data_IF_431897519264
#
_entry.id   IF_431897519264
#
_cell.length_a   1.000
_cell.length_b   1.000
_cell.length_c   1.000
_cell.angle_alpha   90.00
_cell.angle_beta   90.00
_cell.angle_gamma   90.00
#
_symmetry.space_group_name_H-M   'P 1'
#
loop_
_entity.id
_entity.type
_entity.pdbx_description
1 polymer ?
#
# COMPACT_ATOMS: atom_id res chain seq x y z
N UNK A 1 47.69 32.90 70.16
CA UNK A 1 49.47 32.65 69.29
C UNK A 1 49.24 32.09 68.16
N UNK A 2 49.76 33.05 67.55
CA UNK A 2 50.52 32.91 65.99
C UNK A 2 49.81 32.29 65.15
N UNK A 3 49.30 33.08 64.15
CA UNK A 3 50.19 33.57 63.02
C UNK A 3 50.49 32.58 61.55
N UNK A 4 49.76 32.17 60.89
CA UNK A 4 50.75 32.28 59.27
C UNK A 4 49.97 32.29 58.48
N UNK A 5 50.17 33.40 57.41
CA UNK A 5 50.08 33.95 56.62
C UNK A 5 49.97 33.71 55.38
N UNK A 6 49.08 35.26 54.33
CA UNK A 6 48.94 35.37 53.37
C UNK A 6 49.35 34.43 51.76
N UNK A 7 49.25 34.84 50.76
CA UNK A 7 48.16 35.44 50.28
C UNK A 7 47.70 34.47 48.58
N UNK A 8 46.71 35.31 48.08
CA UNK A 8 46.60 35.63 46.88
C UNK A 8 45.21 35.54 46.11
N UNK A 9 44.63 36.41 46.45
CA UNK A 9 43.40 36.66 45.14
C UNK A 9 44.10 36.89 43.76
N UNK A 10 43.39 35.97 42.70
CA UNK A 10 43.67 36.10 40.89
C UNK A 10 42.46 36.24 40.81
N UNK A 11 42.39 37.87 40.13
CA UNK A 11 41.28 38.53 39.19
C UNK A 11 41.64 37.58 37.91
N UNK A 12 39.94 36.92 37.73
CA UNK A 12 39.83 36.43 36.67
C UNK A 12 39.24 37.64 35.92
N UNK A 13 39.86 38.58 35.21
CA UNK A 13 39.75 39.59 34.17
C UNK A 13 38.29 38.85 33.08
N UNK A 14 37.45 40.03 32.86
CA UNK A 14 36.34 39.59 32.20
C UNK A 14 37.02 40.58 30.59
N UNK A 15 37.76 40.02 29.95
CA UNK A 15 37.99 40.20 28.34
C UNK A 15 38.16 38.94 27.23
N UNK A 16 37.16 38.89 26.29
CA UNK A 16 36.99 38.18 25.33
C UNK A 16 35.61 37.43 25.16
N UNK A 17 34.14 37.89 25.40
CA UNK A 17 33.38 37.61 24.75
C UNK A 17 33.57 37.63 23.21
N UNK A 18 34.24 36.76 22.37
CA UNK A 18 34.72 36.60 20.98
C UNK A 18 33.15 36.58 20.50
N UNK A 19 32.64 37.83 19.72
CA UNK A 19 31.06 37.73 19.40
C UNK A 19 31.73 37.04 17.47
N UNK A 20 31.59 35.43 17.70
CA UNK A 20 31.42 34.51 16.45
C UNK A 20 30.50 35.43 15.63
N UNK A 21 30.55 35.77 14.62
CA UNK A 21 29.81 36.63 13.57
C UNK A 21 28.82 35.36 12.83
N UNK A 22 27.55 35.42 13.31
CA UNK A 22 26.69 34.91 12.43
C UNK A 22 26.98 34.26 11.11
N UNK A 23 27.98 33.14 11.13
CA UNK A 23 27.56 32.57 9.74
C UNK A 23 26.43 32.59 8.74
N UNK A 24 26.17 33.52 7.96
CA UNK A 24 24.98 33.53 7.05
C UNK A 24 25.10 32.38 6.58
N UNK A 25 23.99 31.44 6.77
CA UNK A 25 23.22 30.35 6.26
C UNK A 25 23.02 30.78 4.78
N UNK A 26 23.86 29.78 3.97
CA UNK A 26 23.30 30.06 2.66
C UNK A 26 21.87 30.01 2.11
N UNK A 27 21.47 30.74 2.19
CA UNK A 27 20.11 30.59 1.43
C UNK A 27 20.08 29.50 0.29
N UNK A 28 19.90 28.41 0.60
CA UNK A 28 19.96 27.36 -0.76
C UNK A 28 18.75 27.57 -1.53
N UNK A 29 19.37 28.55 -2.44
CA UNK A 29 18.37 28.52 -3.66
C UNK A 29 17.86 27.74 -4.62
N UNK A 30 16.54 27.28 -4.24
CA UNK A 30 16.13 26.20 -4.41
C UNK A 30 15.84 25.97 -6.35
N UNK A 31 16.96 25.51 -7.10
CA UNK A 31 17.05 25.17 -7.95
C UNK A 31 16.72 24.04 -8.16
N UNK A 32 15.66 23.36 -8.35
CA UNK A 32 15.28 21.74 -8.41
C UNK A 32 16.13 21.54 -9.79
N UNK A 33 17.11 20.61 -10.00
CA UNK A 33 17.63 20.61 -11.09
C UNK A 33 16.34 19.24 -11.62
N UNK A 34 16.34 19.16 -13.07
CA UNK A 34 15.44 18.36 -14.24
C UNK A 34 15.32 17.12 -13.64
N UNK A 35 16.84 16.29 -13.29
CA UNK A 35 16.49 15.02 -12.55
C UNK A 35 15.68 15.06 -11.05
N UNK A 36 16.16 16.24 -10.71
CA UNK A 36 14.55 16.34 -9.33
C UNK A 36 13.74 16.04 -9.21
N UNK A 37 13.35 16.99 -10.27
CA UNK A 37 11.89 16.98 -10.71
C UNK A 37 11.35 15.59 -11.47
N UNK A 38 12.20 15.11 -12.41
CA UNK A 38 11.52 13.75 -12.37
C UNK A 38 11.41 12.93 -11.99
N UNK A 39 12.25 12.73 -10.50
CA UNK A 39 12.82 12.07 -9.41
C UNK A 39 10.73 12.17 -8.31
N UNK A 40 10.66 13.38 -8.26
CA UNK A 40 9.61 14.35 -7.76
C UNK A 40 8.21 13.63 -8.38
N UNK A 41 7.97 13.65 -9.67
CA UNK A 41 6.83 13.13 -10.51
C UNK A 41 6.57 11.75 -10.77
N UNK A 42 8.05 10.74 -10.47
CA UNK A 42 8.02 9.68 -10.56
C UNK A 42 7.23 9.30 -9.21
N UNK A 43 8.08 9.26 -7.91
CA UNK A 43 7.08 9.29 -6.65
C UNK A 43 5.65 9.75 -6.47
N UNK A 44 5.27 11.05 -6.87
CA UNK A 44 3.98 11.63 -7.36
C UNK A 44 3.25 10.28 -7.86
N UNK A 45 3.52 9.78 -9.25
CA UNK A 45 2.90 8.95 -10.12
C UNK A 45 2.86 7.87 -9.42
N UNK A 46 3.42 7.03 -8.63
CA UNK A 46 3.57 6.21 -7.49
C UNK A 46 3.32 6.10 -6.35
N UNK A 47 2.77 7.30 -5.70
CA UNK A 47 2.30 7.06 -4.43
C UNK A 47 0.67 7.79 -4.78
N UNK A 48 0.33 7.99 -5.93
CA UNK A 48 -1.52 8.11 -6.72
C UNK A 48 -1.74 6.47 -7.71
N UNK A 49 -1.05 5.39 -7.46
CA UNK A 49 -1.38 4.80 -8.01
C UNK A 49 -2.24 4.12 -7.04
N UNK A 50 -3.36 3.34 -7.99
CA UNK A 50 -4.41 2.52 -7.27
C UNK A 50 -4.51 1.37 -8.13
N UNK A 51 -5.36 0.10 -7.46
CA UNK A 51 -6.11 -0.74 -7.83
C UNK A 51 -6.68 -0.61 -9.47
N UNK A 52 -6.51 -1.07 -10.48
CA UNK A 52 -6.41 -1.20 -11.90
C UNK A 52 -5.81 0.13 -12.90
N UNK A 53 -5.32 0.61 -12.31
CA UNK A 53 -4.47 1.63 -13.10
C UNK A 53 -2.93 0.33 -13.84
N UNK A 54 -2.90 1.11 -15.06
CA UNK A 54 -2.25 0.57 -15.54
C UNK A 54 -0.44 0.61 -15.82
N UNK A 55 0.24 -0.27 -15.95
CA UNK A 55 1.88 -0.20 -15.88
C UNK A 55 1.94 -0.56 -17.26
N UNK A 56 2.94 -0.20 -18.00
CA UNK A 56 3.82 -0.64 -19.47
C UNK A 56 5.13 -0.55 -19.29
N UNK A 57 5.76 -2.24 -19.57
CA UNK A 57 6.75 -2.21 -18.89
C UNK A 57 7.41 -2.97 -20.27
N UNK A 58 8.72 -2.46 -20.30
CA UNK A 58 9.79 -2.47 -21.19
C UNK A 58 9.77 -4.16 -21.54
N UNK A 59 9.43 -4.76 -22.68
CA UNK A 59 9.62 -6.23 -22.54
C UNK A 59 11.40 -6.71 -22.22
N UNK A 60 12.51 -5.81 -22.14
CA UNK A 60 14.09 -6.34 -22.08
C UNK A 60 13.55 -6.32 -20.50
N UNK A 61 13.20 -5.74 -19.76
CA UNK A 61 12.68 -5.52 -18.35
C UNK A 61 12.08 -6.70 -17.28
N UNK A 62 11.01 -7.46 -18.46
CA UNK A 62 10.66 -8.74 -18.55
C UNK A 62 11.29 -9.98 -19.19
N UNK A 63 12.69 -9.43 -19.54
CA UNK A 63 13.64 -10.50 -20.20
C UNK A 63 13.67 -10.76 -21.94
N UNK A 64 12.36 -10.12 -21.84
CA UNK A 64 12.13 -10.30 -23.77
C UNK A 64 12.66 -9.29 -24.15
N UNK A 65 12.66 -9.92 -25.36
CA UNK A 65 13.54 -9.01 -26.80
C UNK A 65 12.86 -7.59 -27.43
N UNK A 66 13.70 -6.68 -27.70
CA UNK A 66 12.88 -5.21 -27.90
C UNK A 66 13.57 -5.09 -29.37
N UNK A 67 12.81 -4.37 -29.73
CA UNK A 67 12.99 -3.74 -31.40
C UNK A 67 14.02 -3.16 -31.25
N UNK A 68 14.43 -2.24 -30.38
CA UNK A 68 15.77 -1.01 -30.31
C UNK A 68 15.86 -1.17 -28.64
N UNK A 69 16.89 -0.97 -28.33
CA UNK A 69 16.96 -0.76 -26.59
C UNK A 69 17.15 1.11 -26.67
N UNK A 70 17.49 1.68 -27.63
CA UNK A 70 17.51 3.13 -27.44
C UNK A 70 16.40 3.95 -27.58
N UNK A 71 15.33 3.42 -28.53
CA UNK A 71 14.23 3.89 -28.90
C UNK A 71 13.53 2.92 -29.32
N UNK A 72 12.68 2.15 -28.30
CA UNK A 72 11.50 1.06 -27.60
C UNK A 72 10.62 1.84 -28.61
N UNK A 73 9.53 0.90 -29.23
CA UNK A 73 8.08 0.97 -30.06
C UNK A 73 7.02 0.72 -28.57
N UNK A 74 6.04 1.75 -29.05
CA UNK A 74 4.98 0.44 -28.17
C UNK A 74 4.55 -0.70 -28.19
N UNK A 75 5.19 -1.28 -29.06
CA UNK A 75 5.16 -2.90 -29.16
C UNK A 75 6.40 -3.70 -28.81
N UNK A 76 7.29 -2.55 -27.98
CA UNK A 76 8.00 -3.06 -27.27
C UNK A 76 7.72 -2.86 -25.34
N UNK A 77 6.38 -2.91 -25.08
CA UNK A 77 6.11 -2.34 -23.89
C UNK A 77 4.75 -3.72 -24.01
N UNK A 78 4.69 -4.23 -22.89
CA UNK A 78 3.75 -4.79 -21.95
C UNK A 78 2.83 -4.44 -20.70
N UNK A 79 1.13 -4.10 -21.05
CA UNK A 79 0.62 -3.90 -20.37
C UNK A 79 0.34 -4.57 -19.15
N UNK A 80 0.84 -4.54 -17.93
CA UNK A 80 0.36 -4.84 -16.41
C UNK A 80 -0.43 -3.95 -16.04
N UNK A 81 -1.74 -4.46 -15.76
CA UNK A 81 -2.71 -4.28 -14.79
C UNK A 81 -2.29 -4.23 -12.71
N UNK A 82 -2.25 -3.08 -11.89
CA UNK A 82 -2.15 -3.23 -11.17
C UNK A 82 -3.55 -3.66 -10.21
N UNK A 83 -3.26 -5.03 -9.71
CA UNK A 83 -4.18 -5.71 -8.82
C UNK A 83 -4.79 -5.11 -7.67
N UNK A 84 -3.08 -5.02 -6.43
CA UNK A 84 -3.52 -5.04 -5.01
C UNK A 84 -2.37 -4.39 -4.76
N UNK A 85 -2.03 -3.59 -3.51
CA UNK A 85 -0.76 -3.50 -2.75
C UNK A 85 -0.60 -4.17 -1.22
N UNK A 86 0.74 -5.03 -1.32
CA UNK A 86 0.86 -5.53 -0.37
C UNK A 86 1.78 -5.39 0.54
N UNK A 87 1.99 -5.77 1.81
CA UNK A 87 3.19 -5.13 2.19
C UNK A 87 3.93 -6.37 2.99
N UNK A 88 5.40 -6.02 3.82
CA UNK A 88 6.32 -6.75 4.37
C UNK A 88 6.63 -6.04 5.52
N UNK A 89 7.65 -6.10 6.27
CA UNK A 89 8.16 -5.46 7.57
C UNK A 89 8.07 -3.98 7.36
N UNK A 90 8.92 -3.94 6.49
CA UNK A 90 9.54 -2.51 6.30
C UNK A 90 9.01 -2.02 4.54
N UNK A 91 8.59 -2.71 3.65
CA UNK A 91 8.49 -2.43 2.19
C UNK A 91 7.08 -2.69 1.99
N UNK A 92 6.82 -1.80 0.83
CA UNK A 92 5.57 -2.18 0.26
C UNK A 92 5.99 -2.36 -1.09
N UNK A 93 5.08 -3.24 -1.51
CA UNK A 93 5.13 -4.29 -2.78
C UNK A 93 3.63 -3.66 -3.88
N UNK A 94 3.99 -3.51 -4.85
CA UNK A 94 2.75 -3.69 -5.42
C UNK A 94 2.53 -5.17 -6.84
N UNK A 95 1.19 -5.73 -6.31
CA UNK A 95 0.65 -7.21 -7.15
C UNK A 95 0.39 -6.48 -8.44
N UNK A 96 1.24 -6.75 -9.98
CA UNK A 96 0.64 -6.48 -10.80
C UNK A 96 0.19 -7.49 -12.11
N UNK A 97 -0.94 -7.75 -12.24
CA UNK A 97 -0.90 -8.55 -13.50
C UNK A 97 -0.76 -8.67 -14.68
N UNK A 98 0.23 -9.15 -15.35
CA UNK A 98 1.06 -9.05 -16.64
C UNK A 98 0.97 -9.90 -17.90
N UNK A 99 -0.42 -10.03 -18.78
CA UNK A 99 -0.41 -10.95 -19.92
C UNK A 99 1.19 -11.20 -20.78
N UNK A 100 1.51 -12.15 -20.98
CA UNK A 100 1.71 -13.54 -20.40
C UNK A 100 2.14 -13.97 -18.84
N UNK A 101 2.70 -13.33 -18.67
CA UNK A 101 4.04 -13.87 -17.44
C UNK A 101 3.37 -13.95 -15.97
N UNK A 102 1.42 -13.82 -16.06
CA UNK A 102 0.69 -13.60 -14.65
C UNK A 102 1.01 -12.47 -13.74
N UNK A 103 0.65 -12.74 -12.56
CA UNK A 103 0.53 -11.90 -11.11
C UNK A 103 2.47 -12.01 -10.69
N UNK A 104 2.64 -10.65 -11.17
CA UNK A 104 4.19 -10.57 -10.66
C UNK A 104 4.09 -9.66 -9.32
N UNK A 105 5.19 -9.45 -8.42
CA UNK A 105 5.36 -8.75 -7.53
C UNK A 105 6.60 -7.92 -7.39
N UNK A 106 6.24 -6.00 -7.58
CA UNK A 106 7.28 -5.51 -7.85
C UNK A 106 7.44 -4.85 -5.89
N UNK A 107 8.46 -4.51 -5.55
CA UNK A 107 8.92 -3.64 -4.20
C UNK A 107 8.61 -2.30 -5.06
N UNK A 108 7.88 -1.64 -4.16
CA UNK A 108 7.78 0.15 -4.58
C UNK A 108 9.41 0.68 -5.08
N UNK A 109 10.42 0.26 -4.53
CA UNK A 109 11.53 0.75 -4.81
C UNK A 109 12.29 0.30 -6.23
N UNK A 110 11.88 -0.64 -6.55
CA UNK A 110 11.99 -1.61 -7.55
C UNK A 110 11.38 -0.57 -8.79
N UNK A 111 9.88 -0.79 -8.72
CA UNK A 111 9.20 0.30 -9.82
C UNK A 111 9.40 1.78 -9.87
N UNK A 112 9.71 2.08 -8.46
CA UNK A 112 10.95 4.03 -8.83
C UNK A 112 11.72 3.86 -9.53
N UNK A 113 12.31 2.69 -8.92
CA UNK A 113 14.04 2.65 -10.15
C UNK A 113 13.94 2.13 -11.23
N UNK A 114 12.95 1.54 -11.97
CA UNK A 114 12.75 0.93 -13.27
C UNK A 114 11.65 2.21 -14.02
N UNK A 115 11.14 3.24 -13.44
CA UNK A 115 10.16 4.64 -13.68
C UNK A 115 11.63 5.57 -13.91
N UNK A 116 12.39 5.28 -12.89
CA UNK A 116 14.02 6.33 -13.01
C UNK A 116 14.47 5.93 -14.58
N UNK A 117 14.40 4.67 -14.67
CA UNK A 117 15.69 4.02 -15.78
C UNK A 117 14.89 4.28 -17.12
N UNK A 118 13.58 4.48 -16.92
CA UNK A 118 12.85 4.28 -18.59
C UNK A 118 12.10 3.03 -19.04
N UNK A 119 12.54 2.40 -17.83
CA UNK A 119 12.02 0.86 -18.21
C UNK A 119 10.46 0.68 -18.08
N UNK A 120 9.72 1.57 -17.18
CA UNK A 120 8.29 1.76 -17.26
C UNK A 120 7.76 2.61 -17.13
N UNK A 121 6.43 2.50 -17.95
CA UNK A 121 5.37 4.16 -17.64
C UNK A 121 4.09 3.94 -17.01
N UNK A 122 4.00 4.69 -16.28
CA UNK A 122 2.87 4.20 -15.52
C UNK A 122 1.73 5.60 -15.98
N UNK A 123 0.51 4.85 -16.34
CA UNK A 123 -0.46 5.57 -16.75
C UNK A 123 -1.41 4.89 -15.92
N UNK A 124 -2.53 6.33 -15.13
CA UNK A 124 -3.77 6.33 -14.12
C UNK A 124 -4.75 6.41 -15.24
N UNK A 125 -5.68 5.29 -14.64
CA UNK A 125 -6.72 5.31 -14.78
C UNK A 125 -7.13 6.64 -14.47
N UNK A 126 -7.72 7.86 -15.74
CA UNK A 126 -8.00 8.66 -15.00
C UNK A 126 -10.27 8.61 -15.32
N UNK A 127 -10.32 8.23 -14.18
CA UNK A 127 -11.96 8.14 -13.60
C UNK A 127 -12.69 9.13 -14.65
N UNK A 128 -12.02 9.84 -15.57
CA UNK A 128 -12.92 10.62 -16.36
C UNK A 128 -12.63 9.89 -17.73
N UNK A 129 -13.58 8.95 -18.15
CA UNK A 129 -13.48 8.40 -19.41
C UNK A 129 -13.21 9.67 -21.08
N UNK A 130 -12.12 9.50 -20.95
CA UNK A 130 -11.17 10.50 -22.10
C UNK A 130 -11.64 9.65 -23.13
N UNK A 131 -12.55 9.58 -23.80
CA UNK A 131 -12.46 9.26 -25.19
C UNK A 131 -11.67 9.66 -26.22
N UNK A 132 -10.46 8.75 -26.16
CA UNK A 132 -9.14 9.10 -27.00
C UNK A 132 -9.35 9.18 -28.36
N UNK A 133 -10.45 9.53 -28.74
CA UNK A 133 -11.16 9.82 -30.15
C UNK A 133 -11.29 11.12 -30.76
N UNK A 134 -10.53 12.36 -30.79
CA UNK A 134 -10.65 12.90 -31.16
C UNK A 134 -9.28 14.30 -31.97
N UNK A 135 -9.16 13.92 -32.78
CA UNK A 135 -7.39 14.49 -33.07
C UNK A 135 -7.39 13.96 -34.49
N UNK A 136 -8.69 13.91 -35.49
CA UNK A 136 -8.85 13.82 -36.90
C UNK A 136 -9.67 15.17 -37.29
N UNK A 137 -9.57 15.59 -38.34
CA UNK A 137 -10.40 16.50 -38.87
C UNK A 137 -11.46 16.28 -39.84
N UNK A 138 -12.38 16.29 -39.87
CA UNK A 138 -13.57 17.20 -41.11
C UNK A 138 -14.47 15.69 -41.72
N UNK A 139 -15.95 16.30 -41.40
CA UNK A 139 -16.54 16.18 -42.78
C UNK A 139 -17.27 14.65 -42.04
N UNK A 140 -18.50 15.03 -42.10
CA UNK A 140 -19.99 14.36 -42.54
C UNK A 140 -20.30 13.17 -42.63
N UNK A 141 -21.82 13.34 -41.55
CA UNK A 141 -23.16 12.32 -41.68
C UNK A 141 -22.48 10.79 -41.61
N UNK A 142 -22.87 10.23 -40.57
CA UNK A 142 -23.48 8.53 -40.64
C UNK A 142 -24.23 8.31 -39.54
N UNK A 143 -25.35 8.38 -39.40
CA UNK A 143 -25.76 7.35 -38.35
C UNK A 143 -25.22 5.80 -38.97
N UNK A 144 -24.86 4.74 -37.41
CA UNK A 144 -24.76 3.79 -37.49
C UNK A 144 -24.95 2.93 -36.20
N UNK A 145 -26.51 2.56 -35.81
CA UNK A 145 -26.52 1.82 -34.29
C UNK A 145 -25.80 0.44 -34.54
N UNK A 146 -25.15 -0.05 -33.71
CA UNK A 146 -24.43 -1.54 -33.86
C UNK A 146 -23.59 -1.93 -32.47
N UNK A 147 -24.49 -2.56 -31.79
CA UNK A 147 -24.49 -3.95 -30.90
C UNK A 147 -23.18 -3.87 -30.25
N UNK A 148 -23.36 -4.07 -29.23
CA UNK A 148 -22.86 -4.96 -27.82
C UNK A 148 -22.62 -6.48 -28.71
N UNK A 149 -21.18 -6.89 -28.53
CA UNK A 149 -20.70 -7.94 -28.77
C UNK A 149 -19.57 -8.31 -28.09
N UNK A 150 -20.19 -8.83 -26.38
CA UNK A 150 -19.10 -10.04 -25.76
C UNK A 150 -18.42 -10.75 -26.50
N UNK A 151 -17.34 -11.04 -26.38
CA UNK A 151 -16.17 -11.82 -27.28
C UNK A 151 -15.27 -13.06 -25.74
N UNK A 152 -16.53 -13.74 -25.83
CA UNK A 152 -15.81 -14.95 -25.00
C UNK A 152 -14.82 -15.55 -25.87
N UNK A 153 -13.76 -15.64 -24.85
CA UNK A 153 -12.39 -16.06 -25.58
C UNK A 153 -12.44 -17.57 -24.89
N UNK A 154 -12.23 -18.33 -26.23
CA UNK A 154 -12.41 -20.11 -25.51
C UNK A 154 -11.27 -20.20 -25.07
N UNK A 155 -11.17 -21.18 -23.71
CA UNK A 155 -10.01 -22.11 -23.55
C UNK A 155 -9.63 -22.79 -24.40
N UNK A 156 -8.36 -22.85 -24.77
CA UNK A 156 -7.75 -23.67 -25.16
C UNK A 156 -6.68 -24.60 -24.57
N UNK A 157 -6.92 -26.01 -24.51
CA UNK A 157 -6.46 -26.91 -23.98
C UNK A 157 -5.12 -27.03 -24.78
N UNK A 158 -3.62 -27.08 -23.84
CA UNK A 158 -2.51 -27.45 -24.72
C UNK A 158 -1.68 -28.04 -23.30
N UNK A 159 -1.54 -29.40 -23.44
CA UNK A 159 -0.87 -29.97 -21.64
C UNK A 159 1.06 -29.97 -22.55
N UNK A 160 1.56 -30.40 -20.87
CA UNK A 160 3.08 -30.56 -21.09
C UNK A 160 4.03 -29.41 -20.35
N UNK A 161 5.32 -30.09 -19.68
CA UNK A 161 5.42 -30.66 -18.79
C UNK A 161 6.24 -30.20 -17.32
N UNK A 162 5.96 -30.64 -16.63
CA UNK A 162 6.35 -30.43 -15.53
C UNK A 162 8.12 -30.69 -15.49
N UNK A 163 9.08 -29.22 -14.96
CA UNK A 163 10.37 -29.75 -14.72
C UNK A 163 10.35 -29.14 -13.28
N UNK A 164 10.79 -30.32 -12.30
CA UNK A 164 11.25 -29.82 -11.02
C UNK A 164 12.54 -29.49 -11.04
N UNK A 165 12.50 -28.64 -10.50
CA UNK A 165 14.10 -27.83 -9.87
C UNK A 165 14.23 -28.19 -8.47
N UNK A 166 14.70 -29.37 -8.15
CA UNK A 166 15.21 -29.32 -6.49
C UNK A 166 16.50 -28.88 -6.09
N UNK A 167 16.27 -27.92 -5.20
CA UNK A 167 17.27 -27.70 -4.05
C UNK A 167 16.78 -27.66 -2.85
N UNK A 168 18.03 -28.75 -2.38
CA UNK A 168 17.41 -29.37 -0.80
C UNK A 168 17.69 -28.70 0.21
N UNK A 169 16.88 -28.67 1.08
CA UNK A 169 17.28 -29.21 2.53
C UNK A 169 18.63 -27.92 3.49
N UNK A 170 17.89 -26.89 4.14
CA UNK A 170 18.30 -26.63 5.73
C UNK A 170 17.15 -26.38 6.34
N UNK A 171 16.92 -26.99 7.45
CA UNK A 171 16.44 -27.19 8.64
C UNK A 171 15.50 -26.71 9.08
N UNK A 172 14.04 -26.85 9.11
CA UNK A 172 13.31 -26.45 10.17
C UNK A 172 13.43 -26.15 11.67
N UNK A 173 12.45 -25.07 11.74
CA UNK A 173 11.00 -24.61 12.22
C UNK A 173 10.53 -23.76 12.45
N UNK A 174 9.14 -23.68 11.86
CA UNK A 174 8.15 -23.11 12.35
C UNK A 174 7.87 -21.36 11.34
N UNK A 175 7.38 -22.15 10.02
CA UNK A 175 6.20 -21.01 9.81
C UNK A 175 5.80 -21.00 7.84
N UNK A 176 6.01 -22.51 7.31
CA UNK A 176 5.45 -22.24 5.85
C UNK A 176 3.95 -22.34 6.07
N UNK A 177 3.21 -22.91 6.66
CA UNK A 177 1.98 -22.43 6.63
C UNK A 177 0.82 -21.09 6.62
N UNK A 178 2.10 -20.31 7.30
CA UNK A 178 1.98 -18.92 7.06
C UNK A 178 1.90 -18.16 5.81
N UNK A 179 3.37 -18.12 5.58
CA UNK A 179 3.50 -17.92 4.03
C UNK A 179 3.02 -18.52 2.38
N UNK A 180 2.44 -19.83 2.72
CA UNK A 180 1.17 -20.34 1.98
C UNK A 180 -0.36 -19.57 1.62
N UNK A 181 -0.75 -19.51 3.08
CA UNK A 181 -1.89 -18.61 3.10
C UNK A 181 -1.41 -17.18 3.00
N UNK A 182 -0.43 -16.70 3.39
CA UNK A 182 0.03 -14.57 2.95
C UNK A 182 -0.22 -14.70 1.76
N UNK A 183 0.60 -16.11 0.49
CA UNK A 183 0.29 -15.61 -1.17
C UNK A 183 -0.91 -15.60 -1.43
N UNK A 184 -2.08 -16.85 -0.74
CA UNK A 184 -3.51 -16.89 -1.45
C UNK A 184 -3.95 -15.85 -0.95
N UNK A 185 -3.92 -14.68 -0.10
CA UNK A 185 -4.90 -14.22 -0.01
C UNK A 185 -5.08 -12.65 -1.00
N UNK A 186 -3.94 -12.26 -2.14
CA UNK A 186 -3.27 -11.07 -2.39
C UNK A 186 -4.60 -10.73 -3.30
N UNK A 187 -5.23 -11.16 -3.79
CA UNK A 187 -6.40 -11.16 -5.39
C UNK A 187 -7.51 -10.30 -5.32
N UNK A 188 -7.99 -9.13 -3.87
CA UNK A 188 -9.67 -8.86 -3.85
C UNK A 188 -9.38 -7.16 -3.45
N UNK A 189 -9.82 -6.69 -4.28
CA UNK A 189 -10.15 -4.96 -4.08
C UNK A 189 -10.86 -5.24 -2.70
N UNK A 190 -10.34 -4.13 -1.84
CA UNK A 190 -10.90 -4.12 -0.29
C UNK A 190 -12.39 -3.73 -0.02
N UNK A 191 -13.20 -2.82 -1.36
CA UNK A 191 -14.11 -2.78 -1.76
C UNK A 191 -15.74 -4.38 -1.75
N UNK A 192 -14.53 -5.17 -2.51
CA UNK A 192 -15.30 -6.43 -2.94
C UNK A 192 -15.92 -7.44 -1.51
N UNK A 193 -15.27 -7.06 -0.47
CA UNK A 193 -15.24 -7.80 1.32
C UNK A 193 -16.28 -7.06 1.50
N UNK A 194 -16.55 -8.36 1.92
CA UNK A 194 -18.10 -8.27 3.10
C UNK A 194 -18.08 -7.14 4.24
N UNK A 195 -19.28 -6.45 4.48
CA UNK A 195 -19.33 -5.15 5.19
C UNK A 195 -20.05 -5.76 6.53
N UNK A 196 -19.37 -6.30 7.74
CA UNK A 196 -20.34 -6.21 8.94
C UNK A 196 -22.00 -5.69 9.29
N UNK A 197 -22.44 -5.62 9.64
CA UNK A 197 -24.07 -5.25 9.54
C UNK A 197 -24.23 -4.38 10.43
N UNK A 198 -24.44 -3.15 9.79
CA UNK A 198 -24.82 -1.51 10.57
C UNK A 198 -23.14 -0.73 11.35
N UNK A 199 -22.23 -1.56 10.71
CA UNK A 199 -21.00 -1.03 11.38
C UNK A 199 -20.59 0.49 11.08
N UNK A 200 -21.11 1.07 10.04
CA UNK A 200 -21.38 2.39 9.45
C UNK A 200 -22.18 3.29 10.43
N UNK A 201 -22.87 2.61 11.69
CA UNK A 201 -23.66 3.17 12.45
C UNK A 201 -23.13 3.58 14.07
N UNK A 202 -21.85 3.17 13.71
CA UNK A 202 -21.23 3.01 15.31
C UNK A 202 -19.62 2.85 15.16
N UNK A 203 -18.42 2.83 13.81
CA UNK A 203 -17.47 3.55 13.16
C UNK A 203 -17.96 4.73 12.89
N UNK A 204 -17.51 6.01 13.02
CA UNK A 204 -17.37 7.24 12.65
C UNK A 204 -16.02 7.51 11.85
N UNK A 205 -15.09 7.09 12.14
CA UNK A 205 -13.62 7.87 12.10
C UNK A 205 -13.50 8.22 11.13
N UNK A 206 -13.23 9.58 10.35
CA UNK A 206 -12.94 10.01 8.97
C UNK A 206 -11.33 9.94 8.27
N UNK A 207 -10.55 9.12 8.57
CA UNK A 207 -8.94 9.50 8.30
C UNK A 207 -8.55 10.57 7.97
N UNK A 208 -7.96 11.80 7.81
CA UNK A 208 -7.10 12.61 7.11
C UNK A 208 -5.52 11.36 6.62
N UNK A 209 -5.40 11.00 7.37
CA UNK A 209 -3.66 10.47 6.87
C UNK A 209 -3.80 8.56 7.98
N UNK A 210 -4.95 8.15 6.31
CA UNK A 210 -4.78 6.94 6.96
C UNK A 210 -3.91 5.94 6.78
N UNK A 211 -2.90 6.27 6.15
CA UNK A 211 -1.74 5.33 5.49
C UNK A 211 -0.43 5.34 7.02
N UNK A 212 -0.41 6.89 7.23
CA UNK A 212 0.44 6.86 8.23
C UNK A 212 0.01 5.94 9.80
N UNK A 213 -1.22 6.04 10.02
CA UNK A 213 -1.74 5.43 11.15
C UNK A 213 -2.05 3.69 10.85
N UNK A 214 -2.00 3.22 9.51
CA UNK A 214 -2.06 2.03 9.33
C UNK A 214 -0.40 1.79 9.92
N UNK A 215 0.53 2.56 9.33
CA UNK A 215 1.87 1.83 9.66
C UNK A 215 2.42 1.81 11.26
N UNK A 216 1.49 2.95 12.03
CA UNK A 216 1.51 2.46 13.47
C UNK A 216 1.25 1.59 13.93
N UNK A 217 -0.37 1.46 13.54
CA UNK A 217 -1.11 0.18 14.35
C UNK A 217 -0.32 -1.39 13.52
N UNK A 218 0.33 -1.41 12.42
CA UNK A 218 0.96 -2.25 12.27
C UNK A 218 2.18 -2.35 13.11
N UNK A 219 2.78 -1.23 13.72
CA UNK A 219 3.80 -1.67 14.38
C UNK A 219 3.06 -2.09 15.56
N UNK A 220 2.39 -1.67 16.50
CA UNK A 220 1.97 -2.25 17.94
C UNK A 220 1.29 -3.67 17.38
N UNK A 221 0.42 -3.81 16.94
CA UNK A 221 0.65 -5.44 16.38
C UNK A 221 1.60 -6.02 15.98
N UNK A 222 2.80 -6.07 15.75
CA UNK A 222 4.09 -6.86 15.45
C UNK A 222 4.61 -6.76 17.24
N UNK A 223 4.95 -5.58 17.57
CA UNK A 223 5.14 -5.76 19.38
C UNK A 223 4.64 -6.78 20.37
N UNK A 224 3.07 -6.70 19.68
CA UNK A 224 2.18 -7.89 20.80
C UNK A 224 1.50 -9.06 19.24
N UNK A 225 2.21 -9.40 19.07
CA UNK A 225 1.32 -9.97 17.92
C UNK A 225 0.39 -11.03 18.44
N UNK A 226 0.90 -11.74 19.44
CA UNK A 226 0.03 -12.91 20.52
C UNK A 226 -1.34 -12.23 20.96
N UNK A 227 -0.95 -11.18 21.71
CA UNK A 227 -2.52 -10.48 22.57
C UNK A 227 -3.37 -10.04 21.24
N UNK A 228 -2.90 -9.59 20.25
CA UNK A 228 -3.99 -8.75 18.82
C UNK A 228 -4.84 -10.23 18.00
N UNK A 229 -3.75 -11.38 17.93
CA UNK A 229 -4.82 -12.43 17.84
C UNK A 229 -5.59 -13.04 18.28
N UNK A 230 -5.47 -12.99 19.74
CA UNK A 230 -6.23 -13.11 20.74
C UNK A 230 -7.82 -12.38 21.04
N UNK A 231 -7.17 -10.94 20.71
CA UNK A 231 -8.78 -10.31 20.90
C UNK A 231 -9.05 -10.49 19.90
N UNK A 232 -8.39 -10.75 18.68
CA UNK A 232 -9.46 -11.02 16.94
C UNK A 232 -9.79 -12.35 16.92
N UNK A 233 -9.73 -13.51 17.85
CA UNK A 233 -10.22 -14.53 17.54
C UNK A 233 -11.93 -14.77 17.00
N UNK A 234 -12.77 -13.62 17.21
CA UNK A 234 -14.16 -13.75 16.65
C UNK A 234 -13.95 -12.63 15.62
N UNK A 235 -13.05 -11.76 15.08
CA UNK A 235 -13.07 -10.96 14.72
C UNK A 235 -11.77 -11.36 13.56
N UNK A 236 -11.98 -11.68 12.71
CA UNK A 236 -10.94 -12.68 12.37
C UNK A 236 -10.31 -11.65 11.16
N UNK A 237 -11.61 -10.54 10.74
CA UNK A 237 -11.52 -10.12 9.39
C UNK A 237 -10.02 -8.60 9.79
N UNK A 238 -10.55 -8.39 10.93
CA UNK A 238 -9.21 -7.29 11.69
C UNK A 238 -8.28 -7.57 11.36
N UNK A 239 -7.28 -8.66 11.25
CA UNK A 239 -6.34 -9.15 11.13
C UNK A 239 -5.91 -9.05 9.86
N UNK A 240 -6.77 -9.31 8.69
CA UNK A 240 -6.28 -8.32 7.41
C UNK A 240 -5.55 -7.10 7.60
N UNK A 241 -5.37 -6.21 8.41
CA UNK A 241 -4.41 -4.48 8.92
C UNK A 241 -2.94 -5.39 8.44
N UNK A 242 -2.40 -6.75 8.79
CA UNK A 242 -1.59 -6.65 8.98
C UNK A 242 -1.12 -7.03 7.19
N UNK A 243 -1.59 -7.50 5.82
CA UNK A 243 -1.92 -8.21 5.02
C UNK A 243 -2.19 -7.59 3.80
N UNK A 244 -3.34 -6.78 3.68
CA UNK A 244 -4.14 -6.06 3.10
C UNK A 244 -4.04 -4.30 3.04
N UNK A 245 -4.74 -3.73 2.27
CA UNK A 245 -5.55 -2.25 2.26
C UNK A 245 -6.86 -2.38 3.28
N UNK A 246 -6.49 -1.42 4.77
CA UNK A 246 -8.06 -1.92 5.24
C UNK A 246 -8.83 -1.07 4.97
N UNK A 247 -10.09 -0.86 5.40
CA UNK A 247 -11.07 0.09 5.65
C UNK A 247 -10.88 0.86 6.63
N UNK A 248 -11.95 2.41 6.78
CA UNK A 248 -11.62 3.03 8.31
C UNK A 248 -12.42 2.67 9.21
N UNK A 249 -13.89 1.78 9.21
CA UNK A 249 -13.60 0.96 10.39
C UNK A 249 -12.80 0.12 10.88
N UNK A 250 -12.39 -1.30 10.05
CA UNK A 250 -11.38 -2.15 10.37
C UNK A 250 -9.97 -1.31 11.30
N UNK A 251 -9.64 -0.18 10.58
CA UNK A 251 -9.00 0.40 11.29
C UNK A 251 -9.04 1.35 12.82
N UNK A 252 -10.37 1.76 12.46
CA UNK A 252 -10.68 2.45 13.77
C UNK A 252 -10.82 1.22 14.80
N UNK A 253 -11.70 0.06 14.71
CA UNK A 253 -11.62 -1.01 15.46
C UNK A 253 -10.48 -1.74 15.83
N UNK A 254 -9.42 -1.75 14.97
CA UNK A 254 -8.22 -2.94 15.61
C UNK A 254 -7.10 -0.94 16.16
N UNK A 255 -7.96 -0.21 16.01
CA UNK A 255 -6.59 1.13 17.20
C UNK A 255 -7.55 0.97 18.60
N UNK A 256 -9.05 0.57 18.29
CA UNK A 256 -9.69 0.23 20.43
C UNK A 256 -9.05 -0.90 20.75
N UNK A 257 -8.95 -2.21 19.92
CA UNK A 257 -8.61 -3.51 20.46
C UNK A 257 -7.08 -3.20 20.77
N UNK A 258 -6.52 -2.44 20.50
CA UNK A 258 -4.89 -1.81 20.56
C UNK A 258 -5.00 -1.00 21.96
N UNK A 259 -5.34 -0.32 22.23
CA UNK A 259 -5.52 0.30 23.56
C UNK A 259 -5.01 2.06 23.02
N UNK A 260 -5.14 2.20 21.68
CA UNK A 260 -5.11 3.31 20.65
C UNK A 260 -6.17 4.47 20.25
N UNK A 261 -5.96 5.46 20.38
CA UNK A 261 -6.95 6.66 19.74
C UNK A 261 -6.87 7.05 18.05
N UNK A 262 -7.48 6.48 17.74
CA UNK A 262 -7.79 6.66 16.50
C UNK A 262 -8.24 8.19 15.83
N UNK A 263 -9.06 8.91 16.83
CA UNK A 263 -9.64 10.28 16.30
C UNK A 263 -8.36 11.49 16.12
N UNK A 264 -7.07 11.26 16.74
CA UNK A 264 -6.45 12.37 16.80
C UNK A 264 -5.60 11.75 15.14
N UNK A 265 -6.18 11.15 14.31
CA UNK A 265 -5.88 10.76 12.78
C UNK A 265 -7.13 11.26 11.76
N UNK A 266 -8.22 11.85 12.36
CA UNK A 266 -9.19 11.85 11.67
C UNK A 266 -9.81 13.01 11.49
N UNK A 267 -10.81 13.68 10.39
CA UNK A 267 -11.27 15.09 10.70
C UNK A 267 -12.35 15.46 10.74
N UNK A 268 -12.92 14.12 12.25
CA UNK A 268 -14.19 14.41 12.91
C UNK A 268 -14.11 14.23 14.17
N UNK A 269 -12.69 14.92 14.56
CA UNK A 269 -12.21 14.45 16.11
C UNK A 269 -13.20 15.05 17.49
N UNK A 270 -14.13 15.77 17.06
CA UNK A 270 -15.42 16.47 17.77
C UNK A 270 -16.07 14.83 18.06
N UNK A 271 -16.39 14.10 17.12
CA UNK A 271 -17.49 12.78 17.77
C UNK A 271 -16.52 12.03 18.01
N UNK A 272 -15.41 12.16 18.67
CA UNK A 272 -14.96 11.15 19.38
C UNK A 272 -15.63 10.76 20.80
N UNK A 273 -15.86 9.22 20.93
CA UNK A 273 -16.91 8.84 21.91
C UNK A 273 -16.39 8.39 23.26
N UNK A 274 -16.86 8.43 24.16
CA UNK A 274 -16.12 7.97 25.48
C UNK A 274 -15.83 7.05 25.84
N UNK A 275 -15.10 6.25 26.67
CA UNK A 275 -14.15 5.07 26.44
C UNK A 275 -15.55 4.15 27.26
N UNK A 276 -16.54 4.82 27.63
CA UNK A 276 -17.87 3.79 27.84
C UNK A 276 -18.25 3.20 26.39
N UNK A 277 -18.13 4.24 25.91
CA UNK A 277 -19.01 4.34 24.33
C UNK A 277 -18.05 3.19 23.51
N UNK A 278 -16.97 3.12 23.16
CA UNK A 278 -15.83 2.25 23.04
C UNK A 278 -16.37 0.80 23.54
N UNK A 279 -15.76 0.59 24.59
CA UNK A 279 -16.20 -0.83 25.36
C UNK A 279 -18.15 -1.07 24.30
N UNK A 280 -18.90 0.04 24.40
CA UNK A 280 -20.12 -0.82 23.54
C UNK A 280 -20.10 -1.07 22.14
N UNK A 281 -19.15 -0.25 21.65
CA UNK A 281 -18.88 -0.69 19.93
C UNK A 281 -18.18 -1.29 20.02
N UNK A 282 -17.34 -2.00 20.77
CA UNK A 282 -16.69 -3.43 20.48
C UNK A 282 -17.34 -4.35 20.52
N UNK A 283 -18.57 -4.40 21.43
CA UNK A 283 -19.76 -5.53 21.38
C UNK A 283 -20.35 -5.30 20.98
N UNK A 284 -20.80 -4.33 19.99
CA UNK A 284 -21.98 -4.06 18.68
C UNK A 284 -20.88 -5.01 17.63
N UNK A 285 -19.96 -4.29 17.49
CA UNK A 285 -18.83 -4.95 16.60
C UNK A 285 -18.80 -6.80 16.56
N UNK A 286 -18.42 -6.92 17.73
CA UNK A 286 -18.57 -8.55 18.25
C UNK A 286 -19.64 -9.13 17.14
N UNK A 287 -20.72 -8.49 18.13
CA UNK A 287 -22.03 -9.35 17.48
C UNK A 287 -22.07 -9.09 16.13
N UNK A 288 -22.17 -8.04 15.46
CA UNK A 288 -21.99 -7.53 13.59
C UNK A 288 -21.55 -8.89 13.14
N UNK A 289 -19.96 -9.11 13.67
CA UNK A 289 -19.62 -10.24 12.65
C UNK A 289 -19.89 -11.48 13.47
N UNK A 290 -20.66 -11.93 14.32
CA UNK A 290 -21.34 -13.14 14.62
C UNK A 290 -22.46 -13.05 13.84
N UNK A 291 -23.06 -12.01 13.45
CA UNK A 291 -24.13 -12.42 12.08
C UNK A 291 -24.01 -13.61 11.42
N UNK A 292 -24.84 -14.78 11.69
CA UNK A 292 -24.90 -15.96 10.50
C UNK A 292 -24.48 -15.60 9.12
N UNK A 293 -25.33 -14.90 8.83
CA UNK A 293 -25.41 -14.31 7.26
C UNK A 293 -23.65 -13.63 6.80
N UNK A 294 -23.16 -12.61 7.71
CA UNK A 294 -21.74 -12.36 7.44
C UNK A 294 -21.01 -13.08 7.33
N UNK A 295 -20.94 -14.08 8.55
CA UNK A 295 -19.90 -15.11 8.50
C UNK A 295 -19.92 -16.10 7.60
N UNK A 296 -21.12 -16.48 6.91
CA UNK A 296 -21.32 -17.66 5.48
C UNK A 296 -20.87 -16.49 4.48
N UNK A 297 -20.89 -14.97 3.87
CA UNK A 297 -20.48 -14.21 2.82
C UNK A 297 -19.15 -13.75 3.25
N UNK A 298 -18.38 -13.82 4.36
CA UNK A 298 -17.09 -13.60 4.61
C UNK A 298 -16.30 -14.96 4.72
N UNK A 299 -16.95 -16.02 4.62
CA UNK A 299 -16.30 -17.30 4.77
C UNK A 299 -16.08 -17.54 2.91
N UNK A 300 -17.11 -17.76 2.10
CA UNK A 300 -17.05 -17.11 0.73
C UNK A 300 -16.29 -16.52 0.16
N UNK A 301 -16.22 -15.43 0.68
CA UNK A 301 -15.02 -14.43 0.41
C UNK A 301 -13.92 -15.04 0.31
N UNK A 302 -13.19 -14.98 1.36
CA UNK A 302 -11.75 -15.71 1.74
C UNK A 302 -11.41 -17.29 0.83
N UNK A 303 -12.89 -18.14 0.40
CA UNK A 303 -12.78 -19.19 -0.22
C UNK A 303 -12.58 -18.91 -1.47
N UNK A 304 -13.38 -17.85 -2.09
CA UNK A 304 -12.86 -17.14 -3.41
C UNK A 304 -11.95 -16.71 -3.64
N UNK A 305 -11.33 -15.89 -2.62
CA UNK A 305 -9.75 -15.19 -3.22
C UNK A 305 -8.77 -16.23 -2.96
N UNK A 306 -9.04 -17.92 -2.40
CA UNK A 306 -8.21 -18.47 -2.35
C UNK A 306 -7.98 -19.42 -3.79
N UNK A 307 -9.75 -19.31 -4.28
CA UNK A 307 -9.33 -20.11 -4.88
C UNK A 307 -9.01 -19.27 -6.67
N UNK A 308 -8.85 -18.41 -6.96
CA UNK A 308 -8.96 -17.23 -8.20
C UNK A 308 -7.47 -16.93 -8.58
N UNK A 309 -6.58 -17.76 -7.57
CA UNK A 309 -4.94 -18.01 -8.57
C UNK A 309 -4.50 -19.16 -8.87
N UNK A 310 -5.15 -20.24 -8.94
CA UNK A 310 -4.61 -21.23 -10.29
C UNK A 310 -5.30 -21.43 -11.82
#
# INVERSE_FOLDING_TARGET
MDLLDTPSETEISNSDIQTIPAEAVPAISKYKTPEYLEAEDVLRRLQTLNNGDCIYFKKSTLGNKVSSMDNPLPIDFIEGRVVCFTFDEVKQYVVVNLHPHGALQFCYGDLYRMAMARDIYIHRLDMKRIDLSKGSKGGLAGNLNIASKNRTIKSLDDSLPYYAASHSDIDSSCSDLDAYTRQKLLSTDPKARPIPPGVETFCKCRFINKIEFVRKIRGLVRTNRQKFMENTTFMQELRLVLTQNVRAYELEMAAYLLNTNPWQYCSNPHEEPSPERIKEIIEMYKAAVRNPIYMELFAKWQANTSTSIN
#
